data_IF_135536876227
#
_entry.id   IF_135536876227
#
_cell.length_a   1.000
_cell.length_b   1.000
_cell.length_c   1.000
_cell.angle_alpha   90.00
_cell.angle_beta   90.00
_cell.angle_gamma   90.00
#
_symmetry.space_group_name_H-M   'P 1'
#
loop_
_entity.id
_entity.type
_entity.pdbx_description
1 polymer ?
#
# COMPACT_ATOMS: atom_id res chain seq x y z
N UNK A 1 27.39 18.13 -10.28
CA UNK A 1 26.31 17.14 -10.88
C UNK A 1 25.33 16.60 -9.98
N UNK A 2 24.18 17.19 -9.12
CA UNK A 2 23.80 16.87 -8.14
C UNK A 2 22.55 15.80 -8.67
N UNK A 3 23.19 14.79 -7.60
CA UNK A 3 23.05 12.77 -8.10
C UNK A 3 21.10 13.11 -7.97
N UNK A 4 20.57 12.66 -9.04
CA UNK A 4 18.83 12.60 -8.83
C UNK A 4 18.18 12.37 -8.45
N UNK A 5 18.61 11.31 -7.71
CA UNK A 5 18.28 9.96 -6.97
C UNK A 5 18.47 10.24 -4.96
N UNK A 6 19.40 11.15 -4.58
CA UNK A 6 19.79 11.35 -3.46
C UNK A 6 18.10 12.52 -2.45
N UNK A 7 17.38 12.72 -3.03
CA UNK A 7 16.36 13.60 -2.88
C UNK A 7 15.39 12.55 -2.46
N UNK A 8 15.12 11.25 -3.06
CA UNK A 8 14.32 10.53 -2.69
C UNK A 8 14.60 9.52 -1.18
N UNK A 9 13.45 8.98 -0.71
CA UNK A 9 13.61 8.28 0.38
C UNK A 9 13.95 6.99 0.39
N UNK A 10 14.57 6.16 1.80
CA UNK A 10 15.44 4.85 1.28
C UNK A 10 14.55 4.01 1.04
N UNK A 11 12.91 3.77 0.85
CA UNK A 11 12.10 2.76 0.59
C UNK A 11 11.81 3.41 -1.21
N UNK A 12 11.83 4.69 -1.61
CA UNK A 12 11.55 4.95 -2.94
C UNK A 12 13.10 4.40 -3.63
N UNK A 13 13.95 4.71 -2.92
CA UNK A 13 15.30 4.62 -3.80
C UNK A 13 15.31 2.60 -3.82
N UNK A 14 15.60 1.93 -2.84
CA UNK A 14 14.71 0.55 -2.80
C UNK A 14 14.14 0.17 -3.74
N UNK A 15 12.69 0.94 -4.04
CA UNK A 15 12.01 0.35 -5.30
C UNK A 15 12.32 0.39 -6.32
N UNK A 16 13.10 1.81 -6.50
CA UNK A 16 13.60 1.69 -8.20
C UNK A 16 14.97 1.05 -8.56
N UNK A 17 15.45 0.51 -7.56
CA UNK A 17 16.30 -0.48 -7.89
C UNK A 17 16.06 -1.87 -8.27
N UNK A 18 15.02 -2.12 -7.79
CA UNK A 18 13.88 -3.25 -7.90
C UNK A 18 13.77 -3.16 -9.02
N UNK A 19 12.97 -1.92 -9.58
CA UNK A 19 12.54 -2.02 -11.08
C UNK A 19 13.73 -1.85 -12.09
N UNK A 20 14.50 -0.98 -11.89
CA UNK A 20 15.61 -1.48 -13.06
C UNK A 20 15.66 -2.88 -13.46
N UNK A 21 16.19 -3.25 -11.88
CA UNK A 21 16.67 -4.81 -11.89
C UNK A 21 15.64 -5.20 -12.89
N UNK A 22 14.24 -5.16 -12.38
CA UNK A 22 13.64 -6.20 -13.46
C UNK A 22 13.27 -5.76 -14.76
N UNK A 23 13.60 -4.64 -14.86
CA UNK A 23 13.81 -4.07 -16.68
C UNK A 23 14.85 -4.83 -17.16
N UNK A 24 16.35 -4.86 -16.66
CA UNK A 24 17.30 -5.70 -17.15
C UNK A 24 17.58 -6.88 -17.50
N UNK A 25 15.83 -7.47 -16.88
CA UNK A 25 16.07 -8.94 -16.90
C UNK A 25 15.25 -8.84 -18.71
N UNK A 26 14.20 -7.92 -18.79
CA UNK A 26 13.45 -7.80 -19.93
C UNK A 26 14.43 -7.08 -21.21
N UNK A 27 15.07 -7.95 -22.09
CA UNK A 27 15.51 -8.34 -23.36
C UNK A 27 14.88 -7.12 -24.05
N UNK A 28 13.58 -7.13 -24.34
CA UNK A 28 13.02 -6.61 -25.53
C UNK A 28 12.75 -5.25 -25.45
N UNK A 29 13.37 -4.50 -24.33
CA UNK A 29 13.57 -3.13 -23.96
C UNK A 29 14.80 -2.41 -24.25
N UNK A 30 15.04 -1.74 -25.09
CA UNK A 30 15.89 -0.82 -25.28
C UNK A 30 16.84 -0.31 -23.89
N UNK A 31 17.90 0.22 -24.40
CA UNK A 31 18.80 0.92 -23.13
C UNK A 31 18.01 2.42 -23.15
N UNK A 32 17.35 3.30 -24.15
CA UNK A 32 17.01 4.71 -24.13
C UNK A 32 15.72 4.42 -23.45
N UNK A 33 14.58 3.40 -23.39
CA UNK A 33 13.59 3.28 -23.29
C UNK A 33 13.27 3.02 -21.90
N UNK A 34 14.53 1.98 -21.51
CA UNK A 34 14.65 1.80 -20.34
C UNK A 34 14.94 2.49 -19.29
N UNK A 35 16.03 4.03 -19.45
CA UNK A 35 16.45 4.91 -18.59
C UNK A 35 15.06 5.93 -18.52
N UNK A 36 14.23 6.37 -19.89
CA UNK A 36 13.13 7.19 -19.86
C UNK A 36 12.49 6.25 -18.29
N UNK A 37 11.98 5.27 -18.77
CA UNK A 37 11.12 4.56 -18.08
C UNK A 37 11.79 4.56 -16.25
N UNK A 38 13.28 5.04 -16.16
CA UNK A 38 13.52 4.10 -14.54
C UNK A 38 13.57 6.05 -14.14
N UNK A 39 13.19 6.74 -15.26
CA UNK A 39 13.65 8.54 -14.63
C UNK A 39 12.03 8.88 -14.71
N UNK A 40 11.28 8.40 -15.41
CA UNK A 40 9.93 8.64 -14.67
C UNK A 40 9.28 7.97 -13.57
N UNK A 41 9.81 6.89 -13.33
CA UNK A 41 9.46 6.24 -12.00
C UNK A 41 10.16 7.07 -10.67
N UNK A 42 11.39 7.44 -11.25
CA UNK A 42 12.08 8.42 -10.10
C UNK A 42 11.13 9.67 -9.86
N UNK A 43 10.61 10.15 -11.14
CA UNK A 43 9.83 11.34 -10.42
C UNK A 43 8.42 11.23 -10.20
N UNK A 44 7.63 9.70 -10.51
CA UNK A 44 6.29 9.68 -9.57
C UNK A 44 6.77 9.01 -8.38
N UNK A 45 7.76 8.47 -7.59
CA UNK A 45 8.59 8.25 -6.39
C UNK A 45 9.06 9.35 -5.27
N UNK A 46 9.53 10.47 -6.55
CA UNK A 46 9.43 12.26 -5.98
C UNK A 46 8.42 12.73 -5.85
N UNK A 47 7.45 12.69 -6.30
CA UNK A 47 6.34 13.88 -6.45
C UNK A 47 5.19 12.62 -5.30
N UNK A 48 4.93 11.51 -5.38
CA UNK A 48 4.32 10.61 -4.95
C UNK A 48 4.84 10.19 -3.60
N UNK A 49 3.40 10.07 -2.85
CA UNK A 49 3.75 9.75 -1.24
C UNK A 49 3.90 8.06 -1.94
N UNK A 50 4.70 7.50 -1.01
CA UNK A 50 4.64 5.73 -1.42
C UNK A 50 4.07 5.43 -0.25
N UNK A 51 4.01 5.59 0.69
CA UNK A 51 2.91 5.31 1.55
C UNK A 51 1.10 5.34 1.23
N UNK A 52 0.84 5.90 0.47
CA UNK A 52 -0.49 6.32 -0.24
C UNK A 52 -0.41 4.48 -0.96
N UNK A 53 0.78 4.36 -1.63
CA UNK A 53 0.54 2.97 -2.18
C UNK A 53 0.58 2.24 -1.11
N UNK A 54 1.02 1.78 -0.26
CA UNK A 54 1.67 1.27 0.94
C UNK A 54 0.66 1.34 2.23
N UNK A 55 -0.03 2.13 1.99
CA UNK A 55 -1.08 2.34 3.66
C UNK A 55 -2.12 1.84 3.50
N UNK A 56 -2.59 0.41 2.03
CA UNK A 56 -3.19 -0.29 2.25
C UNK A 56 -4.78 -0.05 2.06
N UNK A 57 -5.24 1.31 1.75
CA UNK A 57 -6.07 1.51 2.27
C UNK A 57 -7.23 1.49 0.50
N UNK A 58 -8.36 0.66 0.55
CA UNK A 58 -8.86 0.44 -0.82
C UNK A 58 -9.44 1.46 -1.34
N UNK A 59 -9.61 2.49 -0.33
CA UNK A 59 -10.76 3.38 -1.23
C UNK A 59 -9.89 4.35 -1.98
N UNK A 60 -8.58 4.46 -1.27
CA UNK A 60 -7.59 5.54 -2.03
C UNK A 60 -7.16 4.89 -2.96
N UNK A 61 -7.14 3.65 -3.16
CA UNK A 61 -6.40 2.90 -4.60
C UNK A 61 -7.94 3.12 -5.44
N UNK A 62 -9.22 2.62 -5.02
CA UNK A 62 -9.71 3.10 -6.00
C UNK A 62 -10.21 4.39 -6.77
N UNK A 63 -9.68 5.26 -6.31
CA UNK A 63 -10.01 6.93 -6.20
C UNK A 63 -8.54 7.09 -7.39
N UNK A 64 -7.60 6.27 -7.17
CA UNK A 64 -6.19 6.86 -8.30
C UNK A 64 -6.51 5.87 -9.34
N UNK A 65 -7.36 4.55 -9.20
CA UNK A 65 -7.81 4.33 -10.45
C UNK A 65 -8.81 4.78 -11.18
N UNK A 66 -9.93 5.41 -10.60
CA UNK A 66 -10.38 6.05 -11.56
C UNK A 66 -10.30 7.21 -11.87
N UNK A 67 -9.31 8.25 -11.36
CA UNK A 67 -8.44 9.33 -12.18
C UNK A 67 -7.51 8.72 -13.08
N UNK A 68 -6.97 7.51 -13.18
CA UNK A 68 -6.46 7.05 -14.47
C UNK A 68 -7.34 6.56 -15.30
N UNK A 69 -8.62 5.97 -15.27
CA UNK A 69 -9.34 5.23 -16.19
C UNK A 69 -10.11 6.63 -17.06
N UNK A 70 -10.39 8.05 -15.95
CA UNK A 70 -10.68 8.95 -16.29
C UNK A 70 -10.39 10.05 -17.21
N UNK A 71 -8.77 10.20 -17.48
CA UNK A 71 -8.10 10.15 -18.31
C UNK A 71 -8.10 9.63 -19.76
N UNK A 72 -7.53 8.25 -19.19
CA UNK A 72 -7.93 7.39 -20.82
C UNK A 72 -9.02 7.45 -21.23
N UNK A 73 -10.28 7.72 -20.91
CA UNK A 73 -11.60 7.84 -21.24
C UNK A 73 -11.48 9.27 -21.97
N UNK A 74 -11.14 10.60 -21.13
CA UNK A 74 -11.07 11.58 -22.08
C UNK A 74 -9.96 11.70 -23.11
N UNK A 75 -8.93 11.05 -23.38
CA UNK A 75 -8.20 11.09 -24.39
C UNK A 75 -8.75 10.08 -25.53
N UNK A 76 -9.64 9.32 -25.56
CA UNK A 76 -10.39 8.44 -26.33
C UNK A 76 -10.17 7.05 -26.54
N UNK A 77 -9.06 6.79 -25.84
CA UNK A 77 -8.67 5.12 -25.44
C UNK A 77 -9.68 4.35 -24.93
N UNK A 78 -10.68 4.72 -24.79
CA UNK A 78 -11.37 3.38 -23.64
C UNK A 78 -12.64 4.33 -24.05
N UNK A 79 -14.22 4.23 -24.23
CA UNK A 79 -15.25 4.39 -23.99
C UNK A 79 -15.96 4.46 -22.71
N UNK A 80 -17.08 5.17 -22.23
CA UNK A 80 -17.37 5.47 -20.71
C UNK A 80 -17.99 4.48 -20.44
N UNK A 81 -18.47 3.32 -21.30
CA UNK A 81 -19.49 2.35 -20.64
C UNK A 81 -17.77 1.17 -20.02
N UNK A 82 -16.97 1.07 -20.64
CA UNK A 82 -15.66 0.61 -20.49
C UNK A 82 -14.91 1.05 -19.62
N UNK A 83 -14.66 2.42 -18.87
CA UNK A 83 -14.14 3.20 -17.67
C UNK A 83 -15.26 2.55 -16.84
N UNK A 84 -16.63 2.77 -17.36
CA UNK A 84 -17.83 2.02 -15.68
C UNK A 84 -17.57 0.75 -15.36
N UNK A 85 -17.27 -0.05 -16.56
CA UNK A 85 -16.70 -1.62 -16.32
C UNK A 85 -15.82 -2.22 -15.57
N UNK A 86 -14.55 -1.10 -15.83
CA UNK A 86 -13.12 -1.02 -15.03
C UNK A 86 -13.05 -0.75 -13.72
N UNK A 87 -14.06 0.41 -13.71
CA UNK A 87 -13.56 0.65 -11.95
C UNK A 87 -14.75 0.01 -11.32
N UNK A 88 -16.08 -0.46 -11.76
CA UNK A 88 -16.64 -1.22 -10.86
C UNK A 88 -16.42 -3.10 -10.57
N UNK A 89 -15.61 -3.70 -11.41
CA UNK A 89 -14.89 -4.77 -11.24
C UNK A 89 -13.84 -4.65 -10.34
N UNK A 90 -12.55 -3.47 -10.57
CA UNK A 90 -11.52 -3.36 -9.42
C UNK A 90 -12.28 -2.95 -8.11
N UNK A 91 -13.75 -2.06 -7.82
CA UNK A 91 -14.03 -2.08 -6.53
C UNK A 91 -14.17 -3.43 -5.90
N UNK A 92 -14.92 -4.22 -6.59
CA UNK A 92 -15.47 -5.78 -6.26
C UNK A 92 -14.20 -6.53 -6.23
N UNK A 93 -13.01 -6.34 -6.28
CA UNK A 93 -12.07 -6.77 -6.54
C UNK A 93 -11.13 -6.59 -4.94
N UNK A 94 -11.92 -5.03 -4.77
CA UNK A 94 -11.30 -5.09 -3.01
C UNK A 94 -12.21 -4.79 -1.77
N UNK A 95 -13.10 -5.16 -2.48
CA UNK A 95 -14.46 -5.41 -1.10
C UNK A 95 -13.27 -6.68 0.02
N UNK A 96 -12.85 -7.49 -0.11
CA UNK A 96 -11.87 -8.59 1.00
C UNK A 96 -11.13 -7.70 1.75
N UNK A 97 -10.29 -6.64 1.17
CA UNK A 97 -9.67 -5.62 2.05
C UNK A 97 -9.88 -4.95 2.54
N UNK A 98 -11.42 -4.23 2.63
CA UNK A 98 -12.44 -3.52 3.16
C UNK A 98 -12.52 -4.31 4.52
N UNK A 99 -13.02 -5.39 4.90
CA UNK A 99 -12.57 -6.16 6.06
C UNK A 99 -11.66 -5.64 7.37
N UNK A 100 -12.43 -5.36 8.43
CA UNK A 100 -11.69 -5.10 9.01
C UNK A 100 -10.78 -5.77 9.59
N UNK A 101 -10.63 -7.19 10.08
CA UNK A 101 -9.59 -8.21 10.14
C UNK A 101 -8.52 -8.10 8.61
N UNK A 102 -8.51 -8.23 7.53
CA UNK A 102 -7.78 -7.38 6.68
C UNK A 102 -6.66 -6.06 7.02
N UNK A 103 -7.73 -5.29 7.04
CA UNK A 103 -7.05 -3.58 7.43
C UNK A 103 -6.16 -3.53 8.85
N UNK A 104 -6.52 -4.54 9.60
CA UNK A 104 -6.10 -4.80 10.55
C UNK A 104 -4.50 -5.19 10.67
N UNK A 105 -4.49 -6.51 10.00
CA UNK A 105 -3.42 -7.27 9.31
C UNK A 105 -2.30 -6.02 8.84
N UNK A 106 -3.01 -5.93 7.73
CA UNK A 106 -2.03 -4.82 6.38
C UNK A 106 -1.47 -3.33 7.20
N UNK A 107 -2.03 -2.92 8.54
CA UNK A 107 -1.82 -2.25 8.79
C UNK A 107 -0.65 -2.82 9.98
N UNK A 108 -0.75 -3.69 10.84
CA UNK A 108 0.51 -4.82 11.25
C UNK A 108 1.45 -4.77 10.42
N UNK A 109 1.71 -5.13 9.41
CA UNK A 109 2.30 -5.71 8.40
C UNK A 109 3.38 -4.48 8.31
N UNK A 110 2.61 -2.75 8.10
CA UNK A 110 2.89 -1.84 7.80
C UNK A 110 3.50 -1.09 9.03
N UNK A 111 2.97 -1.21 10.09
CA UNK A 111 4.03 -0.86 11.53
C UNK A 111 5.27 -1.31 11.98
N UNK A 112 5.25 -2.90 11.81
CA UNK A 112 6.57 -3.79 11.21
C UNK A 112 7.44 -3.56 10.92
N UNK A 113 7.14 -2.89 9.48
CA UNK A 113 8.22 -2.68 8.91
C UNK A 113 8.76 -0.91 9.31
N UNK A 114 7.60 -0.44 9.41
CA UNK A 114 8.13 1.12 9.95
C UNK A 114 8.57 1.42 11.24
N UNK A 115 7.77 1.12 12.47
CA UNK A 115 8.03 1.07 13.89
C UNK A 115 8.71 -0.14 14.28
N UNK A 116 9.00 -0.98 13.96
CA UNK A 116 9.59 -2.24 14.18
C UNK A 116 8.58 -3.38 15.02
N UNK A 117 9.61 -4.49 15.36
CA UNK A 117 8.03 -5.38 15.75
C UNK A 117 7.58 -5.36 17.34
N UNK A 118 8.16 -4.50 18.22
CA UNK A 118 7.76 -4.61 19.21
C UNK A 118 6.84 -3.26 19.45
N UNK A 119 6.71 -2.06 18.86
CA UNK A 119 5.51 -1.21 17.90
C UNK A 119 4.87 -1.67 17.65
N UNK A 120 4.88 -2.56 16.99
CA UNK A 120 3.50 -3.11 16.25
C UNK A 120 2.69 -3.86 17.28
N UNK A 121 3.53 -4.26 17.59
CA UNK A 121 2.99 -5.94 18.85
C UNK A 121 2.23 -5.07 19.70
N UNK A 122 2.99 -4.25 20.66
CA UNK A 122 1.74 -3.12 21.32
C UNK A 122 0.49 -2.56 20.91
N UNK A 123 1.07 -2.70 19.62
CA UNK A 123 -0.20 -1.52 19.37
C UNK A 123 -1.54 -2.40 18.66
N UNK A 124 -0.97 -3.69 18.47
CA UNK A 124 -2.00 -4.66 18.11
C UNK A 124 -2.72 -5.62 19.34
N UNK A 125 -1.84 -5.37 20.64
CA UNK A 125 -2.67 -5.68 21.78
C UNK A 125 -3.46 -4.65 22.28
N UNK A 126 -3.23 -3.18 21.98
CA UNK A 126 -4.30 -2.22 22.70
C UNK A 126 -5.46 -2.06 21.71
N UNK A 127 -5.16 -2.56 20.43
CA UNK A 127 -6.69 -3.01 19.66
C UNK A 127 -7.44 -3.97 20.33
N UNK A 128 -6.70 -5.30 20.89
CA UNK A 128 -7.29 -6.24 21.01
C UNK A 128 -8.30 -5.58 22.30
N UNK A 129 -7.74 -4.80 23.30
CA UNK A 129 -7.89 -4.81 24.89
C UNK A 129 -9.12 -3.60 24.69
N UNK A 130 -9.24 -2.61 23.40
CA UNK A 130 -10.26 -2.03 23.36
C UNK A 130 -11.47 -2.53 22.71
N UNK A 131 -10.83 -3.38 21.92
CA UNK A 131 -12.21 -4.49 21.48
C UNK A 131 -12.75 -5.09 22.13
N UNK A 132 -12.35 -5.97 23.56
CA UNK A 132 -12.63 -6.83 24.21
C UNK A 132 -13.75 -5.45 25.67
N UNK A 133 -12.80 -4.93 25.92
CA UNK A 133 -14.12 -3.00 26.41
C UNK A 133 -15.18 -2.75 26.10
N UNK A 134 -14.83 -2.50 24.43
CA UNK A 134 -16.02 -2.44 23.79
C UNK A 134 -17.26 -3.80 23.70
N UNK A 135 -16.76 -4.42 23.79
CA UNK A 135 -18.09 -6.33 23.69
C UNK A 135 -18.11 -6.35 24.93
N UNK A 136 -17.80 -5.59 26.08
CA UNK A 136 -18.47 -5.70 27.52
C UNK A 136 -17.86 -7.18 28.22
N UNK A 137 -17.15 -8.15 27.97
CA UNK A 137 -16.62 -9.28 28.14
C UNK A 137 -15.20 -8.82 29.31
N UNK A 138 -15.54 -8.86 30.43
CA UNK A 138 -14.36 -8.88 31.12
C UNK A 138 -13.21 -9.30 30.99
N UNK A 139 -11.78 -9.28 30.91
CA UNK A 139 -10.63 -9.82 30.90
C UNK A 139 -10.55 -10.71 31.53
N UNK A 140 -10.91 -12.06 31.45
CA UNK A 140 -10.58 -13.10 32.11
C UNK A 140 -8.82 -12.96 32.80
N UNK A 141 -8.68 -12.48 33.90
CA UNK A 141 -7.40 -11.91 34.72
C UNK A 141 -7.67 -13.12 35.17
N UNK A 142 -6.59 -14.09 34.53
CA UNK A 142 -6.28 -15.50 35.16
C UNK A 142 -5.97 -15.84 36.55
N UNK A 143 -7.03 -16.33 37.15
CA UNK A 143 -6.38 -17.45 38.40
C UNK A 143 -5.21 -17.45 38.50
N UNK A 144 -4.70 -17.10 39.91
CA UNK A 144 -3.44 -17.36 40.57
C UNK A 144 -3.76 -17.21 41.88
N UNK A 145 -3.50 -18.47 42.58
CA UNK A 145 -3.65 -18.37 44.15
C UNK A 145 -4.83 -18.84 45.04
N UNK A 146 -5.81 -19.49 44.93
CA UNK A 146 -6.03 -20.17 45.94
C UNK A 146 -5.31 -20.68 47.01
N UNK A 147 -5.41 -20.91 48.08
CA UNK A 147 -4.79 -21.30 49.36
C UNK A 147 -3.50 -22.19 50.31
N UNK A 148 -2.79 -21.56 50.55
CA UNK A 148 -2.67 -22.63 51.97
C UNK A 148 -2.35 -21.41 52.94
#
# INVERSE_FOLDING_TARGET
MTDPTADLSPEARAMLEAFEASLLDQHDIDAASREDMVAQMAEALRDGDPAALAGGDPDALLEQLRRTVDTLATSGQIGEAERDAVVQQFGAALEPLRSPQVRRALEFSRRRATDGDAAAAAWLQRQDTEAYAEAGVAPLRGLHGIGV
#
